data_IF_039792806129
#
_entry.id   IF_039792806129
#
_cell.length_a   1.000
_cell.length_b   1.000
_cell.length_c   1.000
_cell.angle_alpha   90.00
_cell.angle_beta   90.00
_cell.angle_gamma   90.00
#
_symmetry.space_group_name_H-M   'P 1'
#
loop_
_entity.id
_entity.type
_entity.pdbx_description
1 polymer ?
#
# COMPACT_ATOMS: atom_id res chain seq x y z
N UNK A 1 15.08 -11.70 -17.08
CA UNK A 1 14.01 -12.39 -17.65
C UNK A 1 13.76 -12.22 -19.15
N UNK A 2 14.50 -10.99 -19.62
CA UNK A 2 14.45 -10.45 -21.05
C UNK A 2 15.68 -11.74 -22.13
N UNK A 3 16.66 -11.61 -21.18
CA UNK A 3 18.09 -12.26 -21.64
C UNK A 3 17.98 -14.11 -22.06
N UNK A 4 16.18 -14.67 -21.70
CA UNK A 4 15.80 -16.13 -21.77
C UNK A 4 14.57 -16.20 -23.10
N UNK A 5 14.29 -15.13 -23.71
CA UNK A 5 13.19 -15.27 -24.79
C UNK A 5 11.52 -15.32 -24.32
N UNK A 6 11.56 -15.38 -22.80
CA UNK A 6 10.18 -15.65 -22.37
C UNK A 6 9.91 -14.23 -21.67
N UNK A 7 8.89 -13.96 -23.01
CA UNK A 7 8.01 -12.41 -22.36
C UNK A 7 7.13 -12.57 -21.04
N UNK A 8 7.11 -13.73 -20.88
CA UNK A 8 5.13 -14.59 -19.77
C UNK A 8 6.26 -14.38 -18.50
N UNK A 9 6.06 -13.46 -17.34
CA UNK A 9 6.56 -14.34 -16.07
C UNK A 9 5.02 -14.31 -15.47
N UNK A 10 5.25 -15.83 -14.97
CA UNK A 10 4.25 -16.25 -14.20
C UNK A 10 3.42 -15.44 -12.50
N UNK A 11 4.58 -14.28 -12.35
CA UNK A 11 4.46 -13.99 -11.11
C UNK A 11 3.24 -12.45 -11.56
N UNK A 12 2.46 -12.17 -10.98
CA UNK A 12 1.55 -11.25 -11.33
C UNK A 12 1.96 -10.48 -10.46
N UNK A 13 2.45 -9.15 -10.95
CA UNK A 13 2.61 -8.00 -10.09
C UNK A 13 1.71 -7.12 -9.62
N UNK A 14 0.95 -6.53 -11.17
CA UNK A 14 -0.64 -5.68 -10.57
C UNK A 14 -1.45 -5.98 -10.00
N UNK A 15 -2.07 -5.85 -9.17
CA UNK A 15 -3.02 -6.56 -8.06
C UNK A 15 -4.10 -5.77 -8.91
N UNK A 16 -4.56 -4.83 -9.26
CA UNK A 16 -5.55 -4.22 -9.78
C UNK A 16 -5.69 -2.80 -10.81
N UNK A 17 -5.65 -1.82 -11.62
CA UNK A 17 -6.21 -0.52 -12.23
C UNK A 17 -7.62 -0.05 -11.99
N UNK A 18 -7.09 0.95 -11.55
CA UNK A 18 -8.47 1.77 -11.41
C UNK A 18 -8.71 3.11 -12.33
N UNK A 19 -9.42 3.73 -12.97
CA UNK A 19 -9.57 4.61 -13.56
C UNK A 19 -10.18 6.07 -12.45
N UNK A 20 -9.60 6.81 -12.52
CA UNK A 20 -9.56 7.97 -10.96
C UNK A 20 -9.49 9.36 -11.73
N UNK A 21 -10.43 10.39 -11.27
CA UNK A 21 -10.22 12.05 -11.72
C UNK A 21 -9.50 12.53 -10.59
N UNK A 22 -9.04 13.54 -10.97
CA UNK A 22 -8.25 14.29 -10.11
C UNK A 22 -7.33 15.71 -10.80
N UNK A 23 -6.85 16.45 -9.81
CA UNK A 23 -5.95 17.60 -10.91
C UNK A 23 -4.45 17.38 -10.30
N UNK A 24 -3.82 17.56 -11.46
CA UNK A 24 -2.45 17.69 -11.03
C UNK A 24 -1.77 18.95 -10.18
N UNK A 25 -0.80 18.30 -9.35
CA UNK A 25 -0.42 19.70 -8.59
C UNK A 25 0.51 20.72 -9.46
N UNK A 26 1.06 20.02 -10.40
CA UNK A 26 2.06 21.00 -11.29
C UNK A 26 1.35 21.95 -12.29
N UNK A 27 1.81 23.29 -12.18
CA UNK A 27 1.16 23.64 -13.18
C UNK A 27 -0.48 24.73 -12.68
N UNK A 28 -1.35 25.40 -13.73
CA UNK A 28 -2.50 25.84 -13.57
C UNK A 28 -3.58 24.58 -13.93
N UNK A 29 -4.22 23.92 -13.42
CA UNK A 29 -5.56 22.81 -13.92
C UNK A 29 -6.83 23.46 -13.73
N UNK A 30 -7.93 24.34 -14.65
CA UNK A 30 -9.02 24.76 -14.22
C UNK A 30 -9.88 23.46 -14.19
N UNK A 31 -9.40 22.48 -15.06
CA UNK A 31 -10.21 21.18 -14.95
C UNK A 31 -9.63 20.15 -14.04
N UNK A 32 -10.79 18.95 -14.07
CA UNK A 32 -10.04 17.63 -13.50
C UNK A 32 -9.96 16.72 -15.09
N UNK A 33 -8.43 16.07 -14.63
CA UNK A 33 -7.84 15.38 -15.56
C UNK A 33 -8.70 13.72 -15.06
N UNK A 34 -8.47 12.86 -15.83
CA UNK A 34 -8.57 11.11 -16.08
C UNK A 34 -7.03 10.96 -15.72
N UNK A 35 -6.80 10.25 -14.92
CA UNK A 35 -5.68 9.04 -14.76
C UNK A 35 -6.24 7.85 -14.05
N UNK A 36 -4.90 7.07 -14.23
CA UNK A 36 -4.84 5.74 -13.84
C UNK A 36 -4.22 5.47 -12.63
N UNK A 37 -5.23 5.04 -11.91
CA UNK A 37 -4.28 4.52 -10.09
C UNK A 37 -4.34 3.09 -10.17
N UNK A 38 -2.74 2.41 -10.61
CA UNK A 38 -1.91 1.17 -10.57
C UNK A 38 -1.71 0.46 -9.06
N UNK A 39 -2.44 -0.60 -8.79
CA UNK A 39 -1.65 -1.70 -7.25
C UNK A 39 -0.86 -2.30 -7.77
N UNK A 40 -0.18 -2.57 -6.62
CA UNK A 40 0.83 -3.34 -7.22
C UNK A 40 0.94 -4.13 -5.33
N UNK A 41 0.98 -5.49 -5.73
CA UNK A 41 1.45 -6.84 -4.40
C UNK A 41 2.25 -6.10 -3.59
N UNK A 42 3.84 -5.74 -4.46
CA UNK A 42 5.35 -5.46 -3.48
C UNK A 42 5.57 -4.16 -3.76
N UNK A 43 6.06 -3.03 -2.96
CA UNK A 43 5.81 -1.96 -3.08
C UNK A 43 7.45 -1.82 -3.49
N UNK A 44 7.87 -2.52 -3.45
CA UNK A 44 9.63 -2.70 -4.13
C UNK A 44 9.49 -2.58 -5.50
N UNK A 45 8.66 -3.17 -6.16
CA UNK A 45 8.66 -2.97 -7.68
C UNK A 45 7.53 -2.00 -8.22
N UNK A 46 7.72 -0.47 -7.25
CA UNK A 46 6.94 0.72 -8.02
C UNK A 46 8.17 0.95 -8.87
N UNK A 47 9.56 1.27 -8.20
CA UNK A 47 10.64 1.88 -8.46
C UNK A 47 10.48 1.57 -10.28
N UNK A 48 10.74 0.14 -10.20
CA UNK A 48 11.14 -0.54 -11.73
C UNK A 48 10.07 -0.03 -12.73
N UNK A 49 8.73 0.01 -12.10
CA UNK A 49 7.18 0.17 -12.93
C UNK A 49 7.63 1.45 -13.38
N UNK A 50 8.12 2.06 -12.37
CA UNK A 50 8.00 3.88 -12.73
C UNK A 50 8.64 4.37 -13.82
N UNK A 51 10.18 3.45 -13.76
CA UNK A 51 11.48 3.48 -14.84
C UNK A 51 11.15 2.90 -16.29
N UNK A 52 9.73 1.93 -16.16
CA UNK A 52 9.14 1.16 -17.83
C UNK A 52 8.29 2.03 -18.25
N UNK A 53 7.11 2.56 -17.65
CA UNK A 53 6.52 3.28 -18.06
C UNK A 53 6.92 4.77 -18.39
N UNK A 54 8.52 5.58 -17.91
CA UNK A 54 8.47 7.08 -18.53
C UNK A 54 9.33 6.85 -19.39
N UNK A 55 10.18 5.54 -19.84
CA UNK A 55 11.37 4.78 -20.91
C UNK A 55 10.06 4.76 -22.01
N UNK A 56 8.81 3.94 -21.82
CA UNK A 56 8.17 4.06 -23.57
C UNK A 56 7.83 2.22 -23.78
N UNK A 57 8.60 1.62 -22.62
CA UNK A 57 8.84 0.08 -22.83
C UNK A 57 7.17 -0.06 -23.02
N UNK A 58 5.79 0.27 -22.17
CA UNK A 58 4.90 -0.34 -21.98
C UNK A 58 3.96 0.82 -23.32
N UNK A 59 3.01 -0.34 -24.25
CA UNK A 59 2.25 0.26 -25.10
C UNK A 59 3.22 1.77 -26.16
N UNK A 60 4.51 1.54 -26.04
CA UNK A 60 5.30 2.41 -26.67
C UNK A 60 5.01 3.72 -26.63
N UNK A 61 4.37 3.76 -25.53
CA UNK A 61 4.10 5.40 -25.12
C UNK A 61 4.95 6.22 -24.25
N UNK A 62 5.45 7.20 -23.65
CA UNK A 62 6.19 7.34 -22.90
C UNK A 62 5.07 8.13 -21.60
N UNK A 63 4.90 7.58 -20.41
CA UNK A 63 3.73 8.22 -19.57
C UNK A 63 4.30 9.11 -18.27
N UNK A 64 3.96 9.69 -18.11
CA UNK A 64 3.94 10.88 -17.02
C UNK A 64 3.64 9.87 -15.71
N UNK A 65 4.84 9.34 -14.75
CA UNK A 65 3.94 9.26 -13.66
C UNK A 65 3.74 9.90 -12.57
N UNK A 66 2.70 10.02 -11.84
CA UNK A 66 2.36 10.95 -11.01
C UNK A 66 2.55 9.86 -9.47
N UNK A 67 2.96 10.56 -8.08
CA UNK A 67 3.43 10.15 -7.14
C UNK A 67 4.19 8.74 -6.71
N UNK A 68 5.03 8.31 -7.45
CA UNK A 68 5.89 7.00 -7.63
C UNK A 68 7.00 7.42 -7.07
N UNK A 69 7.04 8.60 -6.43
CA UNK A 69 8.48 8.84 -5.84
C UNK A 69 8.09 8.71 -4.19
N UNK A 70 6.56 9.01 -3.68
CA UNK A 70 6.34 8.60 -2.10
C UNK A 70 6.79 7.33 -1.72
N UNK A 71 7.47 6.97 -0.73
CA UNK A 71 7.15 5.39 -0.54
C UNK A 71 6.03 5.28 0.28
N UNK A 72 6.12 3.90 0.47
CA UNK A 72 4.68 3.15 0.41
C UNK A 72 4.73 3.63 2.36
N UNK A 73 5.63 3.16 3.03
CA UNK A 73 5.08 3.56 4.49
C UNK A 73 4.64 5.09 4.63
N UNK A 74 5.11 5.98 4.07
CA UNK A 74 4.74 7.27 3.71
C UNK A 74 3.29 7.40 3.27
N UNK A 75 3.11 6.61 2.10
CA UNK A 75 1.68 6.68 1.75
C UNK A 75 0.81 6.01 3.11
N UNK A 76 0.80 5.24 3.42
CA UNK A 76 0.30 4.19 4.37
C UNK A 76 0.09 5.47 5.46
N UNK A 77 0.58 6.34 6.36
CA UNK A 77 0.84 7.08 7.29
C UNK A 77 -0.08 8.58 6.24
N UNK A 78 -0.10 8.53 5.24
CA UNK A 78 -1.04 9.63 4.65
C UNK A 78 -2.82 9.40 4.85
N UNK A 79 -2.27 7.92 4.54
CA UNK A 79 -3.98 7.47 4.09
C UNK A 79 -4.11 7.46 5.44
N UNK A 80 -3.62 7.17 6.39
CA UNK A 80 -4.52 6.56 7.66
C UNK A 80 -4.64 8.08 8.61
N UNK A 81 -4.01 9.09 8.56
CA UNK A 81 -3.42 10.24 8.84
C UNK A 81 -2.97 9.57 10.45
N UNK A 82 -2.07 8.86 10.42
CA UNK A 82 -0.75 8.27 11.06
C UNK A 82 0.18 9.23 11.01
N UNK A 83 0.83 9.48 12.36
CA UNK A 83 2.06 9.76 12.97
C UNK A 83 3.10 9.66 13.61
N UNK A 84 4.53 9.60 13.61
CA UNK A 84 5.75 8.89 13.94
C UNK A 84 5.66 9.69 15.60
N UNK A 85 6.03 8.25 16.45
CA UNK A 85 5.50 8.69 18.14
C UNK A 85 4.43 9.37 18.83
N UNK A 86 2.93 8.99 17.45
CA UNK A 86 1.43 9.13 18.11
C UNK A 86 0.81 7.62 18.51
N UNK A 87 0.10 8.14 19.05
CA UNK A 87 -1.26 6.65 18.92
C UNK A 87 -1.43 6.84 18.07
N UNK A 88 -1.94 5.08 18.27
CA UNK A 88 -2.84 4.60 16.44
C UNK A 88 -4.08 3.93 17.74
N UNK A 89 -5.24 4.31 17.02
CA UNK A 89 -6.58 4.00 17.51
C UNK A 89 -7.00 3.09 17.17
N UNK A 90 -7.54 2.00 17.17
CA UNK A 90 -7.71 0.59 16.36
C UNK A 90 -8.75 -0.01 17.31
N UNK A 91 -9.67 0.07 15.87
CA UNK A 91 -11.73 -0.44 16.85
C UNK A 91 -11.43 -2.22 16.82
N UNK A 92 -10.23 -2.84 16.41
CA UNK A 92 -10.24 -3.91 16.75
C UNK A 92 -8.76 -5.02 16.04
N UNK A 93 -8.40 -5.74 17.49
CA UNK A 93 -6.94 -6.44 17.36
C UNK A 93 -7.29 -8.04 17.28
N UNK A 94 -6.80 -8.85 16.89
CA UNK A 94 -6.65 -10.18 17.10
C UNK A 94 -5.68 -10.59 17.69
N UNK A 95 -5.54 -11.07 18.73
CA UNK A 95 -4.10 -11.16 19.93
C UNK A 95 -3.23 -12.49 19.33
N UNK A 96 -2.13 -12.24 19.16
CA UNK A 96 -1.43 -13.76 18.98
C UNK A 96 -0.70 -14.53 20.36
N UNK A 97 -1.03 -15.51 19.95
CA UNK A 97 -0.27 -16.45 21.42
C UNK A 97 0.75 -17.14 20.88
N UNK A 98 1.34 -17.43 22.84
CA UNK A 98 2.33 -17.93 22.58
C UNK A 98 2.38 -19.35 22.26
N UNK A 99 3.95 -20.04 21.27
CA UNK A 99 3.67 -21.04 20.92
C UNK A 99 3.54 -22.57 21.74
N UNK A 100 4.01 -21.97 23.06
CA UNK A 100 3.71 -23.21 24.47
C UNK A 100 2.34 -23.00 25.25
N UNK A 101 1.73 -22.01 24.37
CA UNK A 101 -0.02 -21.38 25.20
C UNK A 101 -0.23 -23.04 24.63
N UNK A 102 -1.12 -23.82 25.91
CA UNK A 102 -2.28 -24.94 25.87
C UNK A 102 -2.96 -24.86 25.02
N UNK A 103 -3.72 -23.92 24.66
CA UNK A 103 -4.91 -23.57 23.70
C UNK A 103 -4.81 -23.12 22.42
N UNK A 104 -3.93 -23.71 21.60
CA UNK A 104 -3.56 -23.56 20.27
C UNK A 104 -4.98 -24.50 19.42
N UNK A 105 -5.70 -23.81 18.87
CA UNK A 105 -6.41 -24.02 17.65
C UNK A 105 -5.93 -24.07 16.49
N UNK A 106 -6.37 -25.13 15.20
CA UNK A 106 -5.95 -25.17 13.98
C UNK A 106 -5.93 -23.61 13.61
N UNK A 107 -4.82 -22.80 13.16
CA UNK A 107 -4.88 -21.39 12.48
C UNK A 107 -5.14 -20.10 13.52
N UNK A 108 -4.61 -20.40 14.80
CA UNK A 108 -3.90 -19.48 15.66
C UNK A 108 -2.53 -19.29 15.54
N UNK A 109 -2.69 -17.70 15.26
CA UNK A 109 -1.68 -16.91 14.96
C UNK A 109 -0.49 -16.97 15.82
N UNK A 110 0.76 -17.53 15.89
CA UNK A 110 1.82 -17.92 17.07
C UNK A 110 2.67 -16.41 16.54
N UNK A 111 3.08 -15.91 18.30
CA UNK A 111 4.13 -14.80 18.62
C UNK A 111 5.14 -15.15 17.41
N UNK A 112 5.78 -14.31 16.67
CA UNK A 112 7.60 -14.19 16.34
C UNK A 112 7.74 -13.13 16.55
N UNK A 113 7.87 -12.04 17.55
CA UNK A 113 8.23 -11.35 18.63
C UNK A 113 8.49 -11.37 19.80
N UNK A 114 9.37 -10.77 20.71
CA UNK A 114 9.76 -10.75 21.98
C UNK A 114 8.85 -9.49 22.68
N UNK A 115 8.15 -8.89 22.26
CA UNK A 115 7.19 -8.32 22.31
C UNK A 115 6.33 -8.91 23.69
N UNK A 116 5.97 -8.09 24.82
CA UNK A 116 4.84 -8.29 25.96
C UNK A 116 3.09 -9.27 25.05
N UNK A 117 2.63 -7.62 24.44
CA UNK A 117 1.67 -8.28 23.61
C UNK A 117 2.08 -8.08 21.68
N UNK A 118 1.55 -8.74 20.83
CA UNK A 118 1.69 -8.82 19.83
C UNK A 118 0.15 -9.08 19.36
N UNK A 119 -0.40 -8.45 18.23
CA UNK A 119 -1.82 -8.58 17.71
C UNK A 119 -1.59 -8.29 16.45
N UNK A 120 -2.62 -8.78 15.51
CA UNK A 120 -2.72 -8.44 14.00
C UNK A 120 -3.98 -7.73 14.08
N UNK A 121 -4.05 -6.64 13.28
CA UNK A 121 -4.98 -5.22 12.90
C UNK A 121 -4.92 -5.28 11.33
N UNK A 122 -6.29 -4.73 11.21
CA UNK A 122 -6.30 -4.95 9.48
C UNK A 122 -6.47 -3.50 8.93
N UNK A 123 -5.94 -2.50 8.11
CA UNK A 123 -5.94 -1.15 8.33
C UNK A 123 -7.34 -0.48 8.43
N UNK A 124 -8.68 -1.17 7.97
CA UNK A 124 -9.97 -0.88 8.01
C UNK A 124 -10.45 -0.86 9.44
N UNK A 125 -9.74 -0.98 10.06
CA UNK A 125 -10.14 -1.06 11.69
C UNK A 125 -8.93 0.35 12.23
N UNK A 126 -8.40 1.06 11.36
CA UNK A 126 -7.82 2.17 12.00
C UNK A 126 -8.41 3.59 12.06
N UNK A 127 -8.59 4.09 12.92
CA UNK A 127 -9.77 5.05 13.15
C UNK A 127 -9.27 6.66 13.54
N UNK A 128 -7.73 6.63 13.22
CA UNK A 128 -7.66 8.11 13.49
C UNK A 128 -7.51 9.16 12.63
N UNK A 129 -8.42 8.52 11.08
CA UNK A 129 -8.82 9.56 9.68
C UNK A 129 -10.13 10.14 10.79
N UNK A 130 -10.86 9.30 11.76
CA UNK A 130 -11.74 9.96 11.96
C UNK A 130 -11.41 11.25 13.26
N UNK A 131 -10.67 10.98 14.06
CA UNK A 131 -9.80 12.60 14.81
C UNK A 131 -9.76 13.58 14.10
N UNK A 132 -9.60 13.27 12.78
CA UNK A 132 -9.30 15.03 12.26
C UNK A 132 -10.92 15.18 11.84
N UNK A 133 -11.99 15.07 11.74
CA UNK A 133 -13.39 15.17 11.13
C UNK A 133 -14.21 15.50 12.06
N UNK A 134 -13.53 15.74 13.67
CA UNK A 134 -14.38 16.15 14.70
C UNK A 134 -15.82 15.55 15.29
N UNK A 135 -15.95 14.55 14.71
CA UNK A 135 -16.71 13.54 15.74
C UNK A 135 -15.84 12.67 16.89
N UNK A 136 -16.08 13.64 17.96
CA UNK A 136 -16.24 12.64 19.18
C UNK A 136 -16.15 13.76 19.96
#
# INVERSE_FOLDING_TARGET
NVATGSSYSKKQHVFKIVQVSGRPFYGFHSQDHQFLKIFFYNPLIVKRACDLLQNGAICGTQFQIHEGHVPFILQFFIDYNLYGMSFINLRSVIPRKDAAASDLTPGTLIKESFCEFEADAIAVDILNTLTVQGEL
#
